data_IF_371313899267
#
_entry.id   IF_371313899267
#
_cell.length_a   1.000
_cell.length_b   1.000
_cell.length_c   1.000
_cell.angle_alpha   90.00
_cell.angle_beta   90.00
_cell.angle_gamma   90.00
#
_symmetry.space_group_name_H-M   'P 1'
#
loop_
_entity.id
_entity.type
_entity.pdbx_description
1 polymer ?
#
# COMPACT_ATOMS: atom_id res chain seq x y z
N UNK A 1 29.58 -51.84 -26.12
CA UNK A 1 30.29 -52.20 -25.11
C UNK A 1 31.77 -52.19 -25.80
N UNK A 2 32.74 -51.43 -25.69
CA UNK A 2 32.99 -50.25 -25.32
C UNK A 2 34.62 -50.26 -26.47
N UNK A 3 35.18 -48.97 -26.27
CA UNK A 3 36.54 -48.31 -27.19
C UNK A 3 36.45 -47.72 -28.02
N UNK A 4 36.95 -46.42 -27.11
CA UNK A 4 37.46 -44.62 -27.98
C UNK A 4 38.84 -44.99 -28.23
N UNK A 5 39.39 -44.07 -29.16
CA UNK A 5 40.54 -42.77 -28.86
C UNK A 5 40.35 -41.76 -29.50
N UNK A 6 41.01 -40.76 -28.64
CA UNK A 6 41.02 -39.36 -29.05
C UNK A 6 41.27 -38.77 -30.41
N UNK A 7 40.93 -37.48 -30.07
CA UNK A 7 41.37 -36.44 -30.95
C UNK A 7 42.48 -35.32 -30.84
N UNK A 8 43.16 -35.06 -31.97
CA UNK A 8 43.96 -33.61 -31.81
C UNK A 8 43.86 -32.95 -32.19
N UNK A 9 44.89 -31.83 -31.99
CA UNK A 9 43.91 -30.36 -32.04
C UNK A 9 44.39 -29.76 -32.99
N UNK A 10 43.66 -28.80 -34.29
CA UNK A 10 43.53 -28.34 -35.59
C UNK A 10 43.79 -26.88 -35.12
N UNK A 11 44.26 -26.05 -36.01
CA UNK A 11 45.01 -24.68 -35.75
C UNK A 11 44.12 -23.50 -35.65
N UNK A 12 43.70 -22.35 -35.57
CA UNK A 12 43.54 -21.19 -36.06
C UNK A 12 44.17 -20.31 -36.76
N UNK A 13 44.10 -19.61 -37.45
CA UNK A 13 44.83 -18.72 -38.54
C UNK A 13 45.58 -17.50 -37.56
N UNK A 14 46.75 -17.02 -38.40
CA UNK A 14 47.61 -16.08 -37.67
C UNK A 14 47.33 -14.32 -38.68
N UNK A 15 47.80 -14.15 -37.64
CA UNK A 15 47.74 -12.52 -38.10
C UNK A 15 48.97 -11.54 -37.99
N UNK A 16 50.70 -11.36 -38.73
CA UNK A 16 51.46 -10.14 -37.90
C UNK A 16 51.17 -8.90 -38.89
N UNK A 17 51.73 -7.51 -38.66
CA UNK A 17 52.71 -7.73 -37.35
C UNK A 17 53.09 -5.43 -37.45
N UNK A 18 52.99 -5.42 -36.35
CA UNK A 18 53.28 -3.88 -36.15
C UNK A 18 55.06 -3.96 -36.71
N UNK A 19 55.21 -2.39 -37.68
CA UNK A 19 56.91 -2.05 -37.52
C UNK A 19 57.09 -0.91 -36.52
N UNK A 20 58.12 -0.47 -36.54
CA UNK A 20 58.63 0.33 -34.64
C UNK A 20 58.87 1.81 -35.50
N UNK A 21 59.23 2.58 -34.46
CA UNK A 21 59.29 3.93 -33.89
C UNK A 21 60.87 4.37 -34.91
N UNK A 22 60.85 5.57 -35.87
CA UNK A 22 61.82 6.32 -35.78
C UNK A 22 61.81 7.97 -35.20
N UNK A 23 62.91 8.33 -35.01
CA UNK A 23 63.65 9.49 -33.79
C UNK A 23 63.91 10.99 -35.12
N UNK A 24 63.73 11.90 -35.43
CA UNK A 24 64.04 13.25 -35.35
C UNK A 24 63.17 14.18 -35.30
N UNK A 25 62.87 15.55 -35.20
CA UNK A 25 64.51 16.16 -35.05
C UNK A 25 63.92 17.56 -34.17
N UNK A 26 64.77 18.37 -33.25
CA UNK A 26 64.15 19.70 -32.87
C UNK A 26 64.07 20.66 -33.39
N UNK A 27 62.58 21.76 -32.80
CA UNK A 27 62.25 22.80 -32.67
C UNK A 27 61.11 23.12 -31.73
N UNK A 28 60.73 24.29 -30.95
CA UNK A 28 61.81 25.00 -30.64
C UNK A 28 60.85 25.86 -29.35
N UNK A 29 61.78 27.00 -29.17
CA UNK A 29 61.28 28.16 -27.90
C UNK A 29 60.29 29.17 -28.28
N UNK A 30 59.32 29.47 -27.28
CA UNK A 30 59.39 30.22 -26.13
C UNK A 30 58.27 30.18 -25.19
N UNK A 31 58.12 30.19 -23.50
CA UNK A 31 57.40 29.92 -22.62
C UNK A 31 56.79 31.47 -22.45
N UNK A 32 55.56 31.21 -22.05
CA UNK A 32 54.83 32.36 -21.08
C UNK A 32 54.75 31.71 -19.50
N UNK A 33 54.84 33.14 -18.47
CA UNK A 33 55.17 32.62 -17.47
C UNK A 33 53.89 32.20 -16.61
N UNK A 34 54.01 32.29 -15.08
CA UNK A 34 53.13 31.52 -14.60
C UNK A 34 51.60 32.63 -14.26
N UNK A 35 50.35 31.95 -14.28
CA UNK A 35 49.57 32.52 -13.77
C UNK A 35 48.98 31.97 -12.73
N UNK A 36 48.15 33.11 -11.63
CA UNK A 36 48.10 32.61 -10.27
C UNK A 36 46.87 31.76 -10.07
N UNK A 37 46.84 30.64 -9.13
CA UNK A 37 45.46 30.37 -8.35
C UNK A 37 44.68 31.63 -7.78
N UNK A 38 43.56 31.50 -8.10
CA UNK A 38 42.13 32.35 -6.91
C UNK A 38 42.55 32.07 -5.49
N UNK A 39 42.18 32.89 -4.85
CA UNK A 39 42.29 33.44 -3.54
C UNK A 39 40.94 33.20 -3.06
N UNK A 40 40.38 32.11 -2.45
CA UNK A 40 39.39 31.52 -1.26
C UNK A 40 39.92 32.13 -0.17
N UNK A 41 38.92 32.95 0.76
CA UNK A 41 39.08 33.49 1.91
C UNK A 41 39.10 32.60 3.14
N UNK A 42 39.84 33.04 3.77
CA UNK A 42 40.66 31.86 4.93
C UNK A 42 38.92 31.57 6.00
N UNK A 43 39.03 30.23 6.19
CA UNK A 43 38.36 29.69 7.76
C UNK A 43 38.43 30.56 8.75
N UNK A 44 37.26 31.23 9.62
CA UNK A 44 37.61 31.97 10.80
C UNK A 44 37.93 30.49 11.85
N UNK A 45 38.53 30.95 12.53
CA UNK A 45 38.25 30.46 14.47
C UNK A 45 37.05 29.80 14.29
N UNK A 46 37.10 28.44 15.15
CA UNK A 46 35.78 28.33 16.18
C UNK A 46 35.83 28.57 17.72
N UNK A 47 34.54 29.55 17.72
CA UNK A 47 34.16 30.31 18.85
C UNK A 47 34.36 29.22 19.96
N UNK A 48 34.66 29.09 21.57
CA UNK A 48 34.25 28.51 22.34
C UNK A 48 33.18 28.20 22.57
N UNK A 49 32.48 27.20 23.09
CA UNK A 49 31.40 26.87 23.32
C UNK A 49 30.68 27.56 24.83
N UNK A 50 29.15 28.28 24.51
CA UNK A 50 28.81 28.28 25.72
C UNK A 50 28.92 27.71 27.20
N UNK A 51 29.28 28.07 27.96
CA UNK A 51 29.44 27.10 29.06
C UNK A 51 27.76 26.93 29.55
N UNK A 52 27.85 25.71 30.49
CA UNK A 52 26.75 24.98 31.07
C UNK A 52 26.32 25.57 31.89
N UNK A 53 24.58 26.28 31.99
CA UNK A 53 24.43 26.89 32.99
C UNK A 53 23.82 25.33 33.90
N UNK A 54 23.83 25.00 35.09
CA UNK A 54 23.97 24.16 36.39
C UNK A 54 22.24 24.17 36.56
N UNK A 55 21.68 23.17 36.65
CA UNK A 55 20.52 23.68 37.13
C UNK A 55 19.73 23.25 38.61
N UNK A 56 18.65 24.31 38.71
CA UNK A 56 18.61 24.66 40.10
C UNK A 56 18.30 23.46 40.94
N UNK A 57 18.71 22.69 42.19
CA UNK A 57 18.29 22.20 43.27
C UNK A 57 17.16 22.32 43.52
N UNK A 58 15.68 21.57 42.97
CA UNK A 58 14.65 21.63 43.72
C UNK A 58 14.03 20.76 44.97
N UNK A 59 14.10 21.07 45.94
CA UNK A 59 13.65 20.10 47.15
C UNK A 59 12.07 20.30 47.88
N UNK A 60 11.08 20.13 47.68
CA UNK A 60 10.03 19.61 47.61
C UNK A 60 10.25 19.00 49.49
N UNK A 61 10.25 19.71 50.49
CA UNK A 61 10.12 19.34 52.20
C UNK A 61 8.60 18.55 51.93
N UNK A 62 8.27 17.60 52.03
CA UNK A 62 6.72 16.90 52.68
C UNK A 62 6.72 16.94 54.18
N UNK A 63 5.33 17.66 54.81
CA UNK A 63 4.86 17.20 55.87
C UNK A 63 4.46 16.00 56.12
N UNK A 64 4.97 15.18 56.56
CA UNK A 64 3.41 13.77 57.08
C UNK A 64 2.36 14.03 57.58
N UNK A 65 1.61 13.06 57.54
CA UNK A 65 0.47 13.04 58.04
C UNK A 65 0.13 13.23 59.88
N UNK A 66 -0.57 13.81 60.74
CA UNK A 66 -1.26 13.55 61.82
C UNK A 66 -2.35 13.05 61.90
N UNK A 67 -2.33 12.07 63.28
CA UNK A 67 -3.28 11.19 63.03
C UNK A 67 -4.90 11.64 63.86
N UNK A 68 -5.65 10.48 63.47
CA UNK A 68 -6.90 10.05 64.18
C UNK A 68 -8.08 10.80 65.18
N UNK A 69 -9.55 10.70 64.68
CA UNK A 69 -10.46 11.10 65.45
C UNK A 69 -10.42 10.76 66.92
N UNK A 70 -11.34 10.16 67.25
CA UNK A 70 -13.29 10.97 67.49
C UNK A 70 -14.04 11.39 67.84
N UNK A 71 -14.64 12.56 68.11
CA UNK A 71 -15.70 12.89 69.49
C UNK A 71 -16.99 13.06 68.56
N UNK A 72 -18.10 12.29 68.88
CA UNK A 72 -19.79 12.79 68.45
C UNK A 72 -20.36 14.12 69.43
N UNK A 73 -21.03 14.86 68.93
CA UNK A 73 -22.01 15.60 69.54
C UNK A 73 -23.49 15.44 69.42
N UNK A 74 -24.60 15.52 69.56
CA UNK A 74 -26.11 15.64 68.63
C UNK A 74 -26.52 16.82 68.94
N UNK A 75 -27.31 17.31 68.25
CA UNK A 75 -28.33 18.28 67.46
C UNK A 75 -28.35 18.46 65.81
N UNK A 76 -29.28 17.49 65.81
CA UNK A 76 -30.01 17.51 64.62
C UNK A 76 -31.46 18.24 64.56
N UNK A 77 -31.44 19.45 63.20
CA UNK A 77 -32.68 20.45 63.10
C UNK A 77 -32.90 20.46 61.72
N UNK A 78 -34.37 20.16 61.47
CA UNK A 78 -34.26 19.53 60.20
C UNK A 78 -34.02 20.74 59.04
N UNK A 79 -32.92 20.93 58.27
CA UNK A 79 -32.84 22.16 57.13
C UNK A 79 -34.43 22.48 56.26
N UNK A 80 -35.39 23.44 56.48
CA UNK A 80 -36.67 23.81 55.56
C UNK A 80 -36.10 24.50 54.03
N UNK A 81 -35.68 23.51 52.97
CA UNK A 81 -34.88 24.17 51.76
C UNK A 81 -36.33 25.29 51.84
N UNK A 82 -35.61 26.54 51.48
CA UNK A 82 -35.70 27.44 50.71
C UNK A 82 -36.19 27.36 49.24
N UNK A 83 -37.27 27.36 48.70
CA UNK A 83 -37.48 27.53 47.09
C UNK A 83 -36.49 28.16 46.64
N UNK A 84 -35.56 28.21 45.58
CA UNK A 84 -34.93 28.62 44.68
C UNK A 84 -35.47 28.17 43.16
N UNK A 85 -35.78 29.41 42.86
CA UNK A 85 -35.78 29.81 40.94
C UNK A 85 -34.83 29.22 40.31
N UNK A 86 -33.77 28.69 40.70
CA UNK A 86 -32.63 28.23 39.52
C UNK A 86 -33.06 27.14 38.97
N UNK A 87 -34.15 26.53 38.86
CA UNK A 87 -34.60 25.40 37.80
C UNK A 87 -35.21 26.36 36.19
N UNK A 88 -35.62 28.11 37.06
CA UNK A 88 -36.07 29.07 35.80
C UNK A 88 -35.18 29.36 34.83
N UNK A 89 -33.88 29.41 35.62
CA UNK A 89 -32.97 30.23 35.43
C UNK A 89 -31.58 29.27 34.68
N UNK A 90 -31.58 28.03 35.06
CA UNK A 90 -30.66 27.59 34.50
C UNK A 90 -31.93 26.82 33.10
N UNK A 91 -33.29 26.87 33.13
CA UNK A 91 -34.13 25.95 31.58
C UNK A 91 -33.87 27.41 30.70
N UNK A 92 -33.84 28.58 31.13
CA UNK A 92 -34.00 30.24 30.35
C UNK A 92 -32.53 30.28 29.76
N UNK A 93 -30.99 29.55 30.79
CA UNK A 93 -29.99 29.83 30.11
C UNK A 93 -29.80 28.48 29.02
N UNK A 94 -30.27 27.33 29.28
CA UNK A 94 -30.60 26.12 27.98
C UNK A 94 -30.89 26.05 26.89
N UNK A 95 -32.30 27.25 26.93
CA UNK A 95 -32.83 27.92 25.56
C UNK A 95 -32.56 28.59 25.11
N UNK A 96 -30.93 29.65 25.38
CA UNK A 96 -30.26 30.57 25.43
C UNK A 96 -29.52 30.14 24.85
N UNK A 97 -28.96 29.04 25.43
CA UNK A 97 -27.79 27.92 24.60
C UNK A 97 -27.98 27.74 23.40
N UNK A 98 -29.35 26.79 23.32
CA UNK A 98 -30.12 25.81 22.07
C UNK A 98 -30.42 26.80 21.13
N UNK A 99 -30.72 27.90 21.25
CA UNK A 99 -31.03 29.18 20.22
C UNK A 99 -29.89 29.72 19.76
N UNK A 100 -28.63 30.46 20.30
CA UNK A 100 -27.58 30.59 19.80
C UNK A 100 -26.62 29.25 19.02
N UNK A 101 -27.00 27.95 19.48
CA UNK A 101 -25.66 26.92 18.64
C UNK A 101 -26.80 26.80 17.37
N UNK A 102 -28.41 26.70 17.12
CA UNK A 102 -29.61 26.30 16.63
C UNK A 102 -29.11 27.41 15.62
N UNK A 103 -29.06 28.79 15.78
CA UNK A 103 -28.72 29.89 15.20
C UNK A 103 -27.06 29.73 14.66
N UNK A 104 -26.37 29.59 15.18
CA UNK A 104 -25.22 29.28 14.64
C UNK A 104 -25.41 28.58 13.39
N UNK A 105 -25.82 27.29 13.60
CA UNK A 105 -25.63 26.14 12.69
C UNK A 105 -26.70 26.04 11.70
N UNK A 106 -27.96 26.98 11.43
CA UNK A 106 -28.56 27.60 10.64
C UNK A 106 -27.94 28.78 9.82
N UNK A 107 -27.16 29.95 10.71
CA UNK A 107 -26.36 30.89 9.64
C UNK A 107 -24.93 30.19 9.19
N UNK A 108 -24.31 29.33 9.71
CA UNK A 108 -23.25 28.25 9.04
C UNK A 108 -23.74 27.64 7.52
N UNK A 109 -25.25 27.14 7.60
CA UNK A 109 -26.33 26.40 6.59
C UNK A 109 -26.19 27.68 5.10
N UNK A 110 -26.95 28.93 5.93
CA UNK A 110 -27.04 30.11 4.69
C UNK A 110 -26.07 30.93 4.74
N UNK A 111 -24.88 31.21 5.38
CA UNK A 111 -23.66 31.93 4.55
C UNK A 111 -22.46 31.35 4.18
N UNK A 112 -22.45 29.61 4.30
CA UNK A 112 -21.77 28.69 4.20
C UNK A 112 -21.65 28.36 2.51
N UNK A 113 -21.59 29.15 2.06
CA UNK A 113 -21.72 28.83 0.06
C UNK A 113 -20.49 27.83 -0.35
N UNK A 114 -19.28 27.06 0.25
CA UNK A 114 -18.65 26.27 0.10
C UNK A 114 -19.18 24.56 0.24
N UNK A 115 -19.72 24.10 -0.62
CA UNK A 115 -19.89 22.64 -0.28
C UNK A 115 -18.28 22.61 -0.61
N UNK A 116 -17.56 21.68 0.42
CA UNK A 116 -15.72 20.84 -0.19
C UNK A 116 -16.37 19.94 -0.09
N UNK A 117 -15.97 19.73 -1.73
CA UNK A 117 -16.36 18.36 -2.46
C UNK A 117 -15.07 17.21 -1.77
N UNK A 118 -16.08 17.01 -1.15
CA UNK A 118 -15.88 15.38 -0.48
C UNK A 118 -16.40 14.43 -1.60
N UNK A 119 -15.71 13.38 -1.81
CA UNK A 119 -16.14 12.90 -3.37
C UNK A 119 -17.65 11.88 -2.98
N UNK A 120 -18.66 12.51 -3.21
CA UNK A 120 -19.81 12.25 -3.72
C UNK A 120 -19.91 12.50 -5.44
N UNK A 121 -18.39 12.04 -5.59
CA UNK A 121 -18.35 11.81 -6.89
C UNK A 121 -19.01 10.31 -7.00
N UNK A 122 -20.75 10.22 -6.99
CA UNK A 122 -21.18 8.72 -8.02
C UNK A 122 -19.98 8.65 -8.86
N UNK A 123 -19.14 7.63 -9.16
CA UNK A 123 -18.42 6.96 -9.86
C UNK A 123 -18.95 6.64 -11.46
N UNK A 124 -19.39 7.82 -11.46
CA UNK A 124 -20.46 7.25 -13.00
C UNK A 124 -19.22 6.93 -14.31
N UNK A 125 -18.73 5.90 -13.94
CA UNK A 125 -18.19 4.98 -15.31
C UNK A 125 -19.23 4.32 -15.56
N UNK A 126 -19.69 5.04 -17.13
CA UNK A 126 -20.55 4.30 -17.83
C UNK A 126 -19.66 2.86 -18.61
N UNK A 127 -19.67 2.15 -17.47
CA UNK A 127 -19.79 0.48 -17.82
C UNK A 127 -20.61 0.01 -18.90
N UNK A 128 -20.37 -0.07 -20.08
CA UNK A 128 -20.87 -1.04 -20.84
C UNK A 128 -21.32 -2.05 -20.16
N UNK A 129 -22.87 -2.61 -20.34
CA UNK A 129 -23.52 -3.32 -19.90
C UNK A 129 -23.37 -4.51 -20.72
N UNK A 130 -22.45 -5.16 -20.91
CA UNK A 130 -22.49 -6.49 -21.93
C UNK A 130 -22.97 -7.87 -21.31
N UNK A 131 -24.76 -7.98 -21.81
CA UNK A 131 -25.34 -8.85 -21.54
C UNK A 131 -24.94 -9.94 -22.12
N UNK A 132 -23.95 -10.95 -21.04
CA UNK A 132 -23.75 -12.38 -21.84
C UNK A 132 -25.39 -13.03 -21.81
N UNK A 133 -26.05 -13.03 -23.04
CA UNK A 133 -27.37 -14.48 -23.01
C UNK A 133 -27.02 -15.62 -23.06
N UNK A 134 -27.01 -16.21 -21.51
CA UNK A 134 -26.70 -17.82 -21.53
C UNK A 134 -27.56 -18.75 -21.92
N UNK A 135 -27.55 -19.52 -23.60
CA UNK A 135 -28.06 -20.19 -23.69
C UNK A 135 -28.10 -21.26 -23.25
N UNK A 136 -28.91 -21.74 -22.41
CA UNK A 136 -29.10 -22.86 -21.71
C UNK A 136 -29.49 -24.03 -22.96
N UNK A 137 -28.04 -24.93 -22.73
CA UNK A 137 -28.46 -26.24 -24.17
C UNK A 137 -29.43 -27.43 -23.16
N UNK A 138 -30.22 -27.96 -23.89
CA UNK A 138 -31.20 -28.50 -22.83
C UNK A 138 -30.73 -29.92 -23.50
N UNK A 139 -30.92 -30.95 -22.02
CA UNK A 139 -30.20 -32.29 -21.52
C UNK A 139 -31.17 -33.28 -21.95
N UNK A 140 -31.01 -33.82 -23.38
CA UNK A 140 -31.77 -35.07 -23.82
C UNK A 140 -30.99 -36.21 -23.23
N UNK A 141 -32.15 -37.24 -23.04
CA UNK A 141 -30.90 -38.47 -22.11
C UNK A 141 -31.91 -39.93 -23.08
N UNK A 142 -30.97 -40.83 -23.73
CA UNK A 142 -31.08 -41.91 -24.30
C UNK A 142 -30.43 -43.06 -24.25
N UNK A 143 -31.19 -44.26 -24.19
CA UNK A 143 -30.86 -45.19 -23.82
C UNK A 143 -30.10 -46.39 -24.92
N UNK A 144 -29.05 -47.37 -23.87
CA UNK A 144 -28.54 -48.23 -24.49
C UNK A 144 -29.54 -49.29 -25.12
N UNK A 145 -28.84 -49.92 -26.05
CA UNK A 145 -29.41 -51.36 -26.52
C UNK A 145 -28.39 -51.45 -28.07
N UNK A 146 -28.01 -53.00 -27.80
CA UNK A 146 -26.87 -53.39 -28.75
C UNK A 146 -27.55 -54.62 -29.78
N UNK A 147 -27.57 -54.58 -30.90
CA UNK A 147 -27.67 -55.91 -32.21
C UNK A 147 -26.74 -55.55 -33.23
N UNK A 148 -25.41 -56.39 -33.24
CA UNK A 148 -24.80 -56.98 -34.55
C UNK A 148 -24.87 -56.01 -35.80
N UNK A 149 -23.75 -55.66 -36.33
CA UNK A 149 -23.09 -55.79 -37.58
C UNK A 149 -23.85 -55.61 -38.51
N UNK A 150 -23.18 -55.51 -39.93
CA UNK A 150 -22.74 -55.22 -41.18
C UNK A 150 -22.12 -54.42 -41.73
N UNK A 151 -20.85 -54.76 -42.13
CA UNK A 151 -19.57 -54.45 -43.00
C UNK A 151 -20.24 -53.54 -43.84
N UNK A 152 -19.92 -52.30 -43.51
CA UNK A 152 -19.38 -51.08 -44.57
C UNK A 152 -18.19 -50.31 -44.72
N UNK A 153 -17.75 -50.40 -45.55
CA UNK A 153 -16.35 -49.22 -45.57
C UNK A 153 -16.59 -47.97 -45.97
N UNK A 154 -16.35 -47.03 -44.58
CA UNK A 154 -16.52 -45.37 -44.92
C UNK A 154 -15.96 -44.47 -44.08
N UNK A 155 -14.86 -43.77 -44.84
CA UNK A 155 -14.15 -43.16 -44.06
C UNK A 155 -14.18 -41.73 -43.02
N UNK A 156 -14.36 -42.33 -42.02
CA UNK A 156 -14.54 -41.79 -41.22
C UNK A 156 -13.27 -40.93 -40.69
N UNK A 157 -13.63 -39.65 -41.23
CA UNK A 157 -12.30 -38.20 -40.30
C UNK A 157 -12.67 -38.91 -39.30
N UNK A 158 -11.28 -38.43 -38.25
CA UNK A 158 -11.05 -38.63 -37.09
C UNK A 158 -11.43 -37.27 -36.73
N UNK A 159 -12.56 -36.33 -36.62
CA UNK A 159 -12.56 -35.92 -35.79
C UNK A 159 -11.95 -35.58 -34.27
N UNK A 160 -10.74 -34.83 -34.41
CA UNK A 160 -9.93 -35.36 -32.65
C UNK A 160 -10.45 -34.23 -31.98
N UNK A 161 -11.80 -34.55 -31.08
CA UNK A 161 -12.72 -33.85 -30.41
C UNK A 161 -11.48 -33.48 -29.14
N UNK A 162 -10.60 -32.42 -29.24
CA UNK A 162 -9.53 -31.86 -28.53
C UNK A 162 -10.73 -31.75 -27.27
N UNK A 163 -10.40 -32.54 -26.09
CA UNK A 163 -11.16 -32.07 -25.19
C UNK A 163 -10.16 -30.90 -24.41
N UNK A 164 -10.93 -29.86 -24.36
CA UNK A 164 -10.48 -28.47 -23.91
C UNK A 164 -10.30 -28.49 -22.39
N UNK A 165 -9.52 -28.98 -21.57
CA UNK A 165 -9.10 -29.03 -20.16
C UNK A 165 -9.51 -27.45 -20.09
N UNK A 166 -10.73 -27.27 -19.16
CA UNK A 166 -10.99 -25.90 -18.87
C UNK A 166 -9.46 -24.79 -18.23
N UNK A 167 -8.98 -24.53 -18.89
CA UNK A 167 -8.35 -22.98 -18.97
C UNK A 167 -8.25 -22.78 -17.14
N UNK A 168 -7.12 -23.10 -16.48
CA UNK A 168 -7.32 -23.20 -14.81
C UNK A 168 -7.05 -21.08 -15.40
N UNK A 169 -7.15 -20.83 -13.80
CA UNK A 169 -7.07 -19.10 -13.21
C UNK A 169 -5.91 -18.83 -14.42
N UNK A 170 -5.92 -17.37 -14.92
CA UNK A 170 -4.61 -16.65 -15.69
C UNK A 170 -4.26 -15.26 -15.56
N UNK A 171 -3.34 -15.07 -15.07
CA UNK A 171 -3.24 -13.27 -15.08
C UNK A 171 -4.04 -12.78 -15.88
N UNK A 172 -4.18 -11.48 -16.45
CA UNK A 172 -4.76 -10.80 -17.87
C UNK A 172 -3.94 -9.41 -17.59
N UNK A 173 -3.18 -9.40 -18.60
CA UNK A 173 -2.27 -8.38 -18.54
C UNK A 173 -2.87 -7.03 -19.17
N UNK A 174 -3.86 -6.53 -18.30
CA UNK A 174 -5.02 -5.40 -18.58
C UNK A 174 -4.85 -4.20 -17.52
N UNK A 175 -4.93 -2.83 -17.56
CA UNK A 175 -5.49 -1.90 -16.35
C UNK A 175 -6.37 -1.70 -16.10
N UNK A 176 -7.32 -0.96 -16.63
CA UNK A 176 -8.84 -0.66 -16.18
C UNK A 176 -9.90 -1.31 -16.62
N UNK A 177 -9.57 -2.39 -17.31
CA UNK A 177 -10.51 -3.15 -18.06
C UNK A 177 -10.37 -4.94 -17.20
N UNK A 178 -8.97 -5.01 -16.52
CA UNK A 178 -8.90 -6.30 -15.84
C UNK A 178 -10.16 -6.48 -15.09
N UNK A 179 -10.07 -8.45 -15.17
CA UNK A 179 -11.57 -8.98 -15.10
C UNK A 179 -11.72 -8.76 -12.87
N UNK A 180 -10.35 -8.14 -12.22
CA UNK A 180 -10.48 -7.89 -10.96
C UNK A 180 -11.77 -6.72 -10.71
N UNK A 181 -12.09 -5.97 -11.78
CA UNK A 181 -12.79 -4.55 -11.73
C UNK A 181 -14.13 -5.00 -12.45
N UNK A 182 -14.27 -6.52 -12.66
CA UNK A 182 -15.86 -6.39 -14.20
C UNK A 182 -17.38 -6.54 -12.86
N UNK A 183 -16.97 -6.41 -11.81
CA UNK A 183 -18.63 -6.34 -11.45
C UNK A 183 -18.45 -5.09 -10.18
N UNK A 184 -19.57 -4.64 -10.22
CA UNK A 184 -19.66 -3.23 -8.94
C UNK A 184 -20.09 -4.19 -7.85
N UNK A 185 -20.67 -5.47 -7.29
CA UNK A 185 -20.75 -5.98 -6.44
C UNK A 185 -19.34 -6.77 -5.56
N UNK A 186 -18.34 -6.82 -6.18
CA UNK A 186 -17.37 -7.75 -5.88
C UNK A 186 -16.37 -6.87 -5.07
N UNK A 187 -15.81 -7.28 -3.37
CA UNK A 187 -15.33 -7.03 -3.14
C UNK A 187 -14.77 -7.97 -2.12
N UNK A 188 -13.71 -7.58 -0.56
CA UNK A 188 -13.48 -8.78 0.44
C UNK A 188 -14.50 -8.40 1.10
N UNK A 189 -14.35 -10.25 1.65
CA UNK A 189 -15.06 -10.81 2.83
C UNK A 189 -14.84 -10.42 4.17
N UNK A 190 -16.06 -9.87 4.84
CA UNK A 190 -15.88 -9.57 6.52
C UNK A 190 -14.92 -11.10 7.24
N UNK A 191 -13.96 -11.08 7.19
CA UNK A 191 -13.35 -12.26 7.64
C UNK A 191 -12.47 -12.13 9.06
N UNK A 192 -12.91 -12.36 10.43
CA UNK A 192 -12.16 -12.57 11.46
C UNK A 192 -10.63 -12.45 11.33
N UNK A 193 -9.96 -11.57 11.11
CA UNK A 193 -8.71 -12.39 11.37
C UNK A 193 -7.77 -12.08 12.66
N UNK A 194 -6.77 -13.00 12.98
CA UNK A 194 -6.16 -13.57 14.18
C UNK A 194 -5.33 -13.36 14.16
N UNK A 195 -4.74 -12.02 14.30
CA UNK A 195 -3.54 -11.72 14.65
C UNK A 195 -2.27 -11.63 15.89
N UNK A 196 -1.18 -12.20 15.54
CA UNK A 196 -0.01 -12.16 16.79
C UNK A 196 -0.21 -10.97 17.40
N UNK A 197 0.33 -10.99 18.30
CA UNK A 197 0.60 -9.76 19.20
C UNK A 197 1.90 -9.22 18.58
N UNK A 198 1.07 -7.95 18.41
CA UNK A 198 2.28 -6.87 18.09
C UNK A 198 3.36 -6.27 19.23
N UNK A 199 4.79 -6.34 19.00
CA UNK A 199 5.84 -5.63 19.81
C UNK A 199 6.87 -5.56 18.75
N UNK A 200 8.18 -4.27 18.93
CA UNK A 200 8.62 -3.65 18.24
C UNK A 200 9.84 -4.68 18.27
N UNK A 201 10.26 -5.92 18.90
CA UNK A 201 11.22 -6.52 18.43
C UNK A 201 11.48 -7.19 16.91
N UNK A 202 12.16 -7.82 16.18
CA UNK A 202 11.92 -8.49 15.20
C UNK A 202 11.15 -9.67 15.08
N UNK A 203 11.58 -10.35 16.11
CA UNK A 203 10.68 -11.43 16.12
C UNK A 203 9.04 -11.14 16.09
N UNK A 204 8.51 -10.21 16.64
CA UNK A 204 6.76 -10.59 17.01
C UNK A 204 6.40 -9.42 15.49
N UNK A 205 7.58 -8.45 15.11
CA UNK A 205 6.95 -7.80 13.75
C UNK A 205 6.92 -8.97 12.58
N UNK A 206 8.07 -10.18 12.63
CA UNK A 206 7.50 -10.75 11.97
C UNK A 206 5.85 -11.91 11.84
N UNK A 207 5.90 -12.50 13.17
CA UNK A 207 4.84 -12.78 13.37
C UNK A 207 3.85 -12.34 13.10
N UNK A 208 3.69 -11.12 13.62
CA UNK A 208 2.51 -10.02 13.20
C UNK A 208 2.23 -9.76 11.64
N UNK A 209 3.51 -9.40 10.58
CA UNK A 209 2.92 -9.94 9.30
C UNK A 209 2.92 -10.90 8.57
N UNK A 210 3.48 -12.30 9.24
CA UNK A 210 3.01 -13.52 8.69
C UNK A 210 1.48 -14.17 9.03
N UNK A 211 0.82 -13.19 10.44
CA UNK A 211 -0.56 -13.58 10.22
C UNK A 211 -1.75 -12.47 9.63
N UNK A 212 -0.93 -11.68 9.36
CA UNK A 212 -1.64 -10.90 8.50
C UNK A 212 -1.66 -10.83 7.06
N UNK A 213 -0.83 -11.84 6.34
CA UNK A 213 -0.62 -12.32 5.54
C UNK A 213 -1.61 -13.47 5.45
N UNK A 214 -1.58 -14.10 6.15
CA UNK A 214 -3.00 -15.39 6.63
C UNK A 214 -4.32 -14.69 6.19
N UNK A 215 -4.34 -13.76 6.71
CA UNK A 215 -5.83 -12.99 6.75
C UNK A 215 -6.30 -12.54 5.11
N UNK A 216 -5.04 -11.84 5.26
CA UNK A 216 -4.92 -11.49 3.80
C UNK A 216 -5.33 -12.16 2.53
N UNK A 217 -4.55 -13.24 2.91
CA UNK A 217 -4.99 -14.19 1.84
C UNK A 217 -6.40 -15.26 1.76
N UNK A 218 -7.07 -14.92 3.16
CA UNK A 218 -8.49 -15.67 3.26
C UNK A 218 -9.39 -14.65 2.79
N UNK A 219 -9.13 -13.46 2.77
CA UNK A 219 -10.13 -12.63 1.94
C UNK A 219 -9.80 -12.31 0.54
N UNK A 220 -8.42 -12.26 -0.12
CA UNK A 220 -8.22 -12.43 -1.61
C UNK A 220 -8.39 -13.26 -2.29
N UNK A 221 -7.96 -14.40 -1.95
CA UNK A 221 -8.11 -16.11 -2.60
C UNK A 221 -9.30 -15.92 -3.14
N UNK A 222 -10.80 -16.05 -1.90
CA UNK A 222 -11.86 -15.98 -2.62
C UNK A 222 -12.37 -15.20 -3.73
N UNK A 223 -11.80 -13.98 -3.15
CA UNK A 223 -12.19 -12.77 -4.54
C UNK A 223 -11.37 -12.96 -5.84
N UNK A 224 -10.25 -13.36 -5.85
CA UNK A 224 -9.64 -13.80 -7.54
C UNK A 224 -10.23 -15.16 -7.63
N UNK A 225 -10.23 -16.01 -6.86
CA UNK A 225 -10.88 -16.93 -7.58
C UNK A 225 -12.99 -16.79 -8.29
N UNK A 226 -13.34 -16.38 -7.66
CA UNK A 226 -14.99 -15.93 -8.42
C UNK A 226 -14.54 -14.88 -9.58
N UNK A 227 -13.63 -14.08 -9.68
CA UNK A 227 -13.21 -13.86 -10.98
C UNK A 227 -11.82 -14.66 -11.76
N UNK A 228 -12.41 -15.62 -11.69
CA UNK A 228 -10.73 -16.49 -12.31
C UNK A 228 -9.56 -15.71 -12.30
N UNK A 229 -9.25 -15.71 -11.82
CA UNK A 229 -7.53 -14.85 -11.28
C UNK A 229 -6.86 -15.86 -10.52
N UNK A 230 -5.52 -15.82 -10.59
CA UNK A 230 -4.42 -16.72 -10.02
C UNK A 230 -4.74 -16.13 -8.51
N UNK A 231 -4.34 -17.49 -7.74
CA UNK A 231 -4.03 -17.19 -6.89
C UNK A 231 -2.99 -18.12 -5.98
N UNK A 232 -1.63 -17.13 -4.96
CA UNK A 232 -0.73 -17.95 -4.64
C UNK A 232 -0.43 -16.88 -3.22
N UNK A 233 0.08 -17.42 -2.18
CA UNK A 233 0.37 -16.55 -1.21
C UNK A 233 1.88 -15.90 -1.29
N UNK A 234 1.88 -14.81 -1.22
CA UNK A 234 3.25 -13.76 -1.07
C UNK A 234 4.86 -14.68 -0.33
N UNK A 235 5.63 -14.29 -0.37
CA UNK A 235 6.77 -14.54 0.89
C UNK A 235 6.96 -13.74 1.65
N UNK A 236 7.43 -13.56 2.88
CA UNK A 236 7.49 -12.09 3.60
C UNK A 236 9.12 -12.42 3.68
N UNK A 237 9.78 -10.89 3.91
CA UNK A 237 10.73 -11.04 4.37
C UNK A 237 11.20 -9.15 5.16
N UNK A 238 11.75 -9.72 6.80
CA UNK A 238 11.71 -8.60 7.56
C UNK A 238 13.20 -8.86 8.04
N UNK A 239 13.88 -7.70 7.64
CA UNK A 239 14.99 -7.55 7.61
C UNK A 239 15.64 -6.74 8.56
N UNK A 240 16.68 -6.40 9.27
CA UNK A 240 16.60 -5.46 10.67
C UNK A 240 16.73 -3.64 9.80
N UNK A 241 17.83 -3.66 8.55
CA UNK A 241 17.63 -2.80 7.81
C UNK A 241 17.91 -3.19 6.44
N UNK A 242 17.26 -2.07 5.55
CA UNK A 242 17.13 -2.10 4.45
C UNK A 242 18.64 -2.70 3.54
N UNK A 243 19.61 -2.54 3.92
CA UNK A 243 20.82 -2.81 3.79
C UNK A 243 21.02 -4.48 3.39
N UNK A 244 20.29 -4.76 4.25
CA UNK A 244 20.29 -6.36 4.88
C UNK A 244 18.96 -6.81 3.90
N UNK A 245 18.31 -6.03 3.20
CA UNK A 245 17.69 -6.85 1.89
C UNK A 245 18.13 -7.46 0.66
N UNK A 246 18.11 -8.70 0.69
CA UNK A 246 18.52 -9.45 -0.75
C UNK A 246 17.65 -9.62 -1.50
N UNK A 247 17.16 -9.06 -2.84
CA UNK A 247 16.35 -9.22 -3.55
C UNK A 247 16.43 -8.62 -5.35
N UNK A 248 15.94 -9.41 -6.12
CA UNK A 248 16.28 -9.33 -7.57
C UNK A 248 15.61 -8.14 -7.79
N UNK A 249 14.51 -7.48 -7.15
CA UNK A 249 14.12 -6.03 -7.64
C UNK A 249 14.95 -4.86 -7.39
N UNK A 250 16.28 -4.88 -7.41
CA UNK A 250 16.93 -4.24 -6.89
C UNK A 250 17.00 -3.82 -5.23
N UNK A 251 18.44 -3.28 -4.93
CA UNK A 251 18.60 -2.48 -3.88
C UNK A 251 17.81 -1.21 -3.38
N UNK A 252 16.56 -1.77 -2.39
CA UNK A 252 15.36 -0.75 -2.63
C UNK A 252 15.82 0.67 -2.66
N UNK A 253 15.23 1.50 -3.43
CA UNK A 253 15.30 2.98 -3.79
C UNK A 253 14.31 3.36 -4.25
N UNK A 254 13.32 3.40 -3.18
CA UNK A 254 11.81 4.37 -3.43
C UNK A 254 12.01 5.71 -2.99
N UNK A 255 11.39 6.52 -3.34
CA UNK A 255 11.18 8.18 -3.56
C UNK A 255 10.66 8.75 -2.16
N UNK A 256 10.19 8.44 -1.28
CA UNK A 256 9.69 8.55 0.37
C UNK A 256 10.48 7.82 1.29
N UNK A 257 10.77 8.68 2.23
CA UNK A 257 11.44 7.56 3.23
C UNK A 257 11.22 6.56 3.90
N UNK A 258 10.48 5.79 3.13
CA UNK A 258 9.62 4.47 3.93
C UNK A 258 9.78 3.27 3.20
N UNK A 259 10.54 2.60 2.50
CA UNK A 259 10.88 1.33 2.30
C UNK A 259 10.37 0.29 2.27
N UNK A 260 9.30 -0.41 2.88
CA UNK A 260 8.71 -1.18 2.33
C UNK A 260 8.54 -1.40 0.63
N UNK A 261 8.55 -2.65 0.40
CA UNK A 261 8.10 -2.50 -1.20
C UNK A 261 7.65 -4.24 -1.12
N UNK A 262 6.89 -4.20 -2.62
CA UNK A 262 6.57 -5.85 -3.17
C UNK A 262 7.44 -6.03 -4.08
N UNK A 263 8.31 -7.01 -4.09
CA UNK A 263 9.11 -7.48 -5.36
C UNK A 263 8.12 -8.70 -6.16
N UNK A 264 7.80 -8.36 -7.42
CA UNK A 264 6.66 -9.04 -8.45
C UNK A 264 7.89 -10.74 -9.08
N UNK A 265 9.26 -10.10 -9.33
CA UNK A 265 9.91 -11.03 -9.76
C UNK A 265 10.23 -12.28 -8.77
N UNK A 266 10.18 -12.28 -7.31
CA UNK A 266 10.24 -13.44 -6.16
C UNK A 266 9.24 -13.37 -5.38
N UNK A 267 8.05 -12.83 -5.74
CA UNK A 267 6.70 -12.70 -4.85
C UNK A 267 6.77 -12.13 -3.72
N UNK A 268 7.36 -11.55 -3.33
CA UNK A 268 8.01 -10.82 -1.56
C UNK A 268 7.69 -9.64 -1.26
N UNK A 269 6.91 -9.48 -0.18
CA UNK A 269 6.91 -8.52 0.40
C UNK A 269 8.04 -8.50 1.43
N UNK A 270 8.64 -7.27 1.06
CA UNK A 270 9.84 -6.87 1.96
C UNK A 270 9.27 -5.41 3.07
N UNK A 271 9.67 -5.80 4.24
CA UNK A 271 9.27 -4.88 5.31
C UNK A 271 10.60 -4.72 6.30
N UNK A 272 11.91 -3.67 5.82
CA UNK A 272 12.80 -3.62 6.87
C UNK A 272 12.73 -2.84 7.89
N UNK A 273 12.92 -3.37 9.00
CA UNK A 273 12.57 -2.87 10.51
C UNK A 273 12.86 -1.67 10.68
N UNK A 274 14.22 -1.08 10.04
CA UNK A 274 14.65 0.57 9.84
C UNK A 274 13.76 1.51 8.83
N UNK A 275 12.88 0.93 8.26
CA UNK A 275 11.70 1.83 7.32
C UNK A 275 10.21 1.33 7.35
N UNK A 276 9.62 1.01 8.38
CA UNK A 276 8.36 0.80 8.88
C UNK A 276 7.71 1.93 10.07
N UNK A 277 9.01 2.71 10.33
CA UNK A 277 9.31 3.83 11.16
C UNK A 277 8.36 3.29 12.65
N UNK A 278 9.39 2.52 13.45
CA UNK A 278 8.82 1.90 14.57
C UNK A 278 9.26 3.25 15.70
N UNK A 279 9.95 4.31 15.76
CA UNK A 279 10.49 5.22 16.22
C UNK A 279 8.63 6.44 16.53
N UNK A 280 8.11 5.95 14.92
CA UNK A 280 7.01 7.18 14.87
C UNK A 280 5.24 6.30 15.83
N UNK A 281 5.38 4.98 15.56
CA UNK A 281 3.98 4.62 15.43
C UNK A 281 4.45 3.67 16.86
N UNK A 282 5.53 2.89 17.37
CA UNK A 282 6.15 2.53 18.45
C UNK A 282 5.00 1.25 18.59
N UNK A 283 3.98 1.08 19.35
CA UNK A 283 3.28 0.04 19.68
C UNK A 283 1.60 -0.09 19.27
N UNK A 284 1.55 1.16 17.96
CA UNK A 284 0.02 1.29 17.65
C UNK A 284 0.19 -0.03 16.24
N UNK A 285 -0.49 -1.14 16.29
CA UNK A 285 -0.13 -2.19 15.32
C UNK A 285 -1.06 -1.65 13.91
N UNK A 286 -2.03 -0.55 13.67
CA UNK A 286 -2.76 -0.50 12.81
C UNK A 286 -1.85 0.07 11.27
N UNK A 287 -0.89 1.47 11.74
CA UNK A 287 -0.24 2.18 10.30
C UNK A 287 0.61 0.54 9.98
N UNK A 288 1.39 0.18 10.46
CA UNK A 288 2.30 -1.22 10.05
C UNK A 288 1.43 -2.34 9.65
N UNK A 289 0.06 -2.56 9.75
CA UNK A 289 -0.69 -3.43 8.95
C UNK A 289 -1.59 -2.82 7.99
N UNK A 290 -1.55 -1.87 7.60
CA UNK A 290 -1.36 -0.64 6.66
C UNK A 290 -0.62 -1.00 5.49
N UNK A 291 0.25 -0.60 5.69
CA UNK A 291 1.83 -0.43 5.30
C UNK A 291 1.56 -2.44 4.93
N UNK A 292 1.75 -3.49 5.28
CA UNK A 292 1.58 -4.74 4.84
C UNK A 292 0.66 -5.11 4.08
N UNK A 293 -0.64 -4.13 4.21
CA UNK A 293 -2.14 -4.74 3.30
C UNK A 293 -1.94 -3.83 1.89
N UNK A 294 -0.91 -2.62 1.80
CA UNK A 294 -0.78 -1.88 0.97
C UNK A 294 0.67 -2.87 0.06
N UNK A 295 1.56 -2.90 0.63
CA UNK A 295 2.41 -4.55 -0.68
C UNK A 295 1.65 -5.32 -0.80
N UNK A 296 0.70 -6.18 0.16
CA UNK A 296 -0.46 -6.93 -0.50
C UNK A 296 -1.19 -6.54 -1.72
N UNK A 297 -1.74 -5.31 -1.88
CA UNK A 297 -2.11 -4.37 -2.83
C UNK A 297 -1.49 -4.95 -3.95
N UNK A 298 -0.18 -4.36 -4.18
CA UNK A 298 1.07 -4.69 -5.32
C UNK A 298 1.06 -6.05 -5.50
N UNK A 299 0.92 -6.71 -4.78
CA UNK A 299 1.09 -8.59 -4.59
C UNK A 299 -0.46 -9.16 -5.43
N UNK A 300 -1.61 -8.02 -5.53
CA UNK A 300 -2.88 -8.68 -5.83
C UNK A 300 -2.79 -7.90 -7.24
N UNK A 301 -2.05 -6.82 -7.43
CA UNK A 301 -2.03 -6.18 -8.78
C UNK A 301 -1.46 -7.42 -9.90
N UNK A 302 0.01 -7.89 -9.59
CA UNK A 302 0.61 -9.05 -9.73
C UNK A 302 0.19 -9.98 -10.15
N UNK A 303 -0.71 -11.02 -9.31
CA UNK A 303 -1.66 -11.91 -10.22
C UNK A 303 -2.44 -11.48 -10.48
N UNK A 304 -2.87 -10.55 -10.48
CA UNK A 304 -4.23 -9.98 -11.43
C UNK A 304 -4.23 -9.32 -13.21
N UNK A 305 -2.27 -9.61 -13.25
CA UNK A 305 -1.46 -9.12 -14.57
C UNK A 305 -1.39 -7.92 -14.48
N UNK A 306 -2.37 -6.72 -13.54
CA UNK A 306 -1.87 -5.24 -13.89
C UNK A 306 -0.43 -4.42 -13.81
N UNK A 307 0.59 -5.27 -12.85
CA UNK A 307 1.50 -5.13 -13.13
C UNK A 307 2.79 -5.05 -14.23
N UNK A 308 2.24 -6.51 -15.20
CA UNK A 308 2.51 -6.53 -16.33
C UNK A 308 1.76 -4.94 -17.18
N UNK A 309 1.08 -4.80 -17.43
CA UNK A 309 0.44 -3.83 -18.47
C UNK A 309 0.99 -2.75 -18.16
N UNK A 310 1.20 -2.69 -16.60
CA UNK A 310 1.67 -1.16 -15.91
C UNK A 310 3.23 -1.03 -16.48
N UNK A 311 3.92 -2.03 -16.67
CA UNK A 311 5.02 -2.25 -16.64
C UNK A 311 5.64 -1.91 -18.68
N UNK A 312 4.55 -2.47 -19.02
CA UNK A 312 4.76 -1.98 -20.44
C UNK A 312 3.94 -0.57 -21.04
N UNK A 313 2.93 -0.17 -20.56
CA UNK A 313 2.85 1.06 -20.33
C UNK A 313 3.62 2.08 -20.32
N UNK A 314 4.59 2.07 -19.42
CA UNK A 314 5.23 2.97 -18.52
C UNK A 314 6.94 3.27 -19.08
N UNK A 315 7.42 1.63 -19.97
CA UNK A 315 8.27 1.75 -20.48
C UNK A 315 8.09 2.31 -21.98
N UNK A 316 6.71 2.52 -21.96
CA UNK A 316 6.67 2.94 -23.66
C UNK A 316 6.19 4.53 -23.92
N UNK A 317 5.82 5.04 -22.28
CA UNK A 317 5.93 6.98 -22.00
C UNK A 317 7.19 6.81 -21.89
N UNK A 318 8.15 5.98 -21.26
CA UNK A 318 8.88 6.62 -20.57
C UNK A 318 9.15 7.20 -18.83
N UNK A 319 9.87 6.06 -18.58
CA UNK A 319 9.74 5.92 -16.99
C UNK A 319 9.56 7.37 -16.28
N UNK A 320 10.00 8.27 -16.24
CA UNK A 320 9.96 9.71 -15.83
C UNK A 320 9.35 11.19 -16.01
N UNK A 321 8.77 10.70 -17.67
CA UNK A 321 7.40 11.38 -18.28
C UNK A 321 6.53 11.83 -17.32
N UNK A 322 5.77 12.83 -17.65
CA UNK A 322 4.34 13.07 -17.10
C UNK A 322 3.37 11.68 -16.79
N UNK A 323 3.45 11.21 -18.54
CA UNK A 323 2.45 9.78 -18.32
C UNK A 323 3.16 8.72 -17.49
N UNK A 324 4.61 8.85 -17.64
CA UNK A 324 5.04 7.66 -16.66
C UNK A 324 5.02 8.13 -15.26
N UNK A 325 4.95 8.76 -14.61
CA UNK A 325 4.86 9.28 -13.74
C UNK A 325 3.44 9.07 -13.12
N UNK A 326 2.32 9.27 -14.32
CA UNK A 326 1.11 8.99 -13.66
C UNK A 326 0.84 8.09 -13.83
N UNK A 327 1.10 6.88 -14.67
CA UNK A 327 1.07 5.61 -14.23
C UNK A 327 1.50 5.24 -13.11
N UNK A 328 2.61 5.34 -12.33
CA UNK A 328 3.40 5.01 -11.24
C UNK A 328 1.70 5.32 -10.13
N UNK A 329 1.63 6.90 -9.94
CA UNK A 329 0.20 7.31 -9.16
C UNK A 329 -0.86 6.40 -9.34
N UNK A 330 -1.00 5.82 -10.51
CA UNK A 330 -2.70 5.20 -10.34
C UNK A 330 -1.91 3.77 -10.10
N UNK A 331 -0.41 3.13 -10.31
CA UNK A 331 -0.38 1.94 -9.35
C UNK A 331 -0.42 2.01 -7.74
N UNK A 332 -0.06 2.93 -7.67
CA UNK A 332 0.09 3.31 -5.77
C UNK A 332 -0.93 3.34 -5.93
N UNK A 333 -1.91 4.17 -5.77
CA UNK A 333 -3.36 4.38 -5.04
C UNK A 333 -4.59 3.76 -5.44
N UNK A 334 -4.11 2.47 -6.24
CA UNK A 334 -4.90 1.45 -6.11
C UNK A 334 -4.33 0.70 -5.28
N UNK A 335 -2.92 0.57 -5.00
CA UNK A 335 -2.58 -0.50 -3.82
C UNK A 335 -3.05 0.14 -2.61
N UNK A 336 -3.27 1.21 -2.60
CA UNK A 336 -3.54 2.11 -1.39
C UNK A 336 -5.08 1.68 -0.72
N UNK A 337 -5.91 2.07 -2.25
CA UNK A 337 -7.21 1.52 -2.03
C UNK A 337 -7.57 0.44 -1.56
N UNK A 338 -7.02 -1.05 -2.25
CA UNK A 338 -7.14 -2.33 -1.53
C UNK A 338 -6.59 -2.41 -0.04
N UNK A 339 -5.32 -1.48 0.24
CA UNK A 339 -5.16 -1.77 1.70
C UNK A 339 -6.34 -1.15 2.52
N UNK A 340 -6.89 -0.03 2.34
CA UNK A 340 -8.52 0.51 2.63
C UNK A 340 -9.42 -0.44 2.60
N UNK A 341 -9.56 -1.17 2.16
CA UNK A 341 -10.39 -2.34 1.63
C UNK A 341 -10.63 -3.28 2.79
N UNK A 342 -9.26 -3.68 2.82
CA UNK A 342 -8.56 -4.78 3.70
C UNK A 342 -9.35 -4.66 5.34
N UNK A 343 -8.60 -2.86 5.30
CA UNK A 343 -8.83 -2.82 6.91
C UNK A 343 -10.38 -1.75 7.75
N UNK A 344 -11.12 -1.63 6.17
CA UNK A 344 -12.36 -1.95 6.39
C UNK A 344 -13.05 -2.88 6.63
N UNK A 345 -12.91 -3.71 5.65
CA UNK A 345 -14.16 -5.19 5.88
C UNK A 345 -13.24 -5.77 6.94
N UNK A 346 -12.01 -5.78 7.66
CA UNK A 346 -11.36 -6.82 8.64
C UNK A 346 -11.66 -5.99 9.89
N UNK A 347 -11.97 -5.16 10.44
CA UNK A 347 -12.32 -4.35 11.29
C UNK A 347 -13.92 -4.21 12.19
N UNK A 348 -14.79 -5.05 10.83
CA UNK A 348 -16.08 -5.02 11.42
C UNK A 348 -16.17 -6.41 11.53
N UNK A 349 -15.25 -7.46 11.27
CA UNK A 349 -15.35 -8.89 11.61
C UNK A 349 -15.42 -9.56 12.92
N UNK A 350 -15.19 -8.87 14.06
CA UNK A 350 -14.71 -9.28 15.44
C UNK A 350 -13.65 -10.21 15.94
N UNK A 351 -12.85 -10.54 14.73
CA UNK A 351 -11.21 -10.65 14.91
C UNK A 351 -10.29 -9.57 15.92
N UNK A 352 -8.88 -9.83 15.45
CA UNK A 352 -7.94 -9.12 16.48
C UNK A 352 -8.04 -7.56 15.89
N UNK A 353 -8.25 -7.49 14.37
CA UNK A 353 -8.33 -6.16 13.84
C UNK A 353 -9.78 -5.63 14.82
N UNK A 354 -9.65 -4.63 15.01
CA UNK A 354 -10.38 -4.27 15.70
C UNK A 354 -11.17 -2.55 15.37
N UNK A 355 -11.74 -2.08 15.71
CA UNK A 355 -11.65 -0.67 15.69
C UNK A 355 -10.71 0.75 16.15
N UNK A 356 -10.11 0.34 16.63
CA UNK A 356 -8.59 0.56 17.35
C UNK A 356 -7.37 0.68 16.38
N UNK A 357 -7.25 -1.15 15.94
CA UNK A 357 -6.06 -1.18 15.07
C UNK A 357 -6.64 -0.36 13.43
N UNK A 358 -7.83 -0.48 13.17
CA UNK A 358 -8.62 0.66 11.88
C UNK A 358 -8.46 2.03 12.14
N UNK A 359 -8.86 2.27 13.42
CA UNK A 359 -8.37 3.91 13.49
C UNK A 359 -7.18 4.46 13.50
N UNK A 360 -6.26 3.92 14.42
CA UNK A 360 -4.92 4.04 13.99
C UNK A 360 -3.84 4.23 12.77
N UNK A 361 -4.70 3.26 11.67
CA UNK A 361 -4.44 3.33 10.39
C UNK A 361 -5.33 4.06 9.83
N UNK A 362 -6.21 4.63 9.93
CA UNK A 362 -6.84 6.50 9.44
C UNK A 362 -6.34 6.84 9.53
N UNK A 363 -5.49 7.30 10.58
CA UNK A 363 -5.01 8.50 11.18
C UNK A 363 -3.67 8.55 10.61
N UNK A 364 -2.57 7.32 10.15
CA UNK A 364 -1.64 7.11 9.20
C UNK A 364 -1.46 7.19 7.73
N UNK A 365 -2.15 7.57 6.96
CA UNK A 365 -2.47 8.28 5.91
C UNK A 365 -2.14 9.09 5.21
N UNK A 366 -1.80 10.25 6.24
CA UNK A 366 -0.58 11.44 5.32
C UNK A 366 0.43 11.24 5.04
N UNK A 367 0.86 10.19 4.30
CA UNK A 367 1.65 9.53 3.11
C UNK A 367 1.59 10.48 1.63
N UNK A 368 2.82 10.36 0.82
CA UNK A 368 2.98 10.52 -0.39
C UNK A 368 3.72 11.28 -1.00
N UNK A 369 3.77 11.75 -2.40
CA UNK A 369 4.70 12.74 -2.88
C UNK A 369 5.16 14.19 -2.21
N UNK A 370 4.04 14.60 -1.21
CA UNK A 370 4.64 15.66 -0.70
C UNK A 370 5.58 15.46 0.51
N UNK A 371 5.90 14.10 0.90
CA UNK A 371 6.87 14.12 1.56
C UNK A 371 8.41 13.58 0.67
N UNK A 372 8.19 13.38 -0.38
CA UNK A 372 9.34 12.67 -1.33
C UNK A 372 10.26 13.69 -1.42
N UNK A 373 11.45 13.26 -1.23
CA UNK A 373 12.64 14.20 -0.59
C UNK A 373 13.44 14.39 -1.63
N UNK A 374 13.02 14.11 -3.20
CA UNK A 374 13.46 13.91 -4.39
C UNK A 374 12.50 14.93 -5.24
N UNK A 375 11.85 15.14 -4.65
CA UNK A 375 10.73 15.98 -5.66
C UNK A 375 9.80 15.03 -7.08
N UNK A 376 10.19 13.62 -6.91
CA UNK A 376 9.39 12.66 -7.67
C UNK A 376 7.94 12.35 -7.32
N UNK A 377 6.75 12.41 -8.51
CA UNK A 377 5.55 12.76 -8.37
C UNK A 377 5.00 11.29 -8.35
N UNK A 378 5.94 10.36 -8.12
CA UNK A 378 4.99 8.73 -8.87
C UNK A 378 4.06 8.13 -7.63
N UNK A 379 4.12 8.53 -6.61
CA UNK A 379 2.68 7.81 -5.60
C UNK A 379 1.58 8.50 -4.81
N UNK A 380 1.34 10.11 -5.78
CA UNK A 380 0.04 10.31 -5.73
C UNK A 380 0.20 11.51 -4.30
N UNK A 381 -0.29 12.77 -4.39
CA UNK A 381 -0.48 13.56 -3.14
C UNK A 381 -0.95 12.96 -1.91
N UNK A 382 -0.25 13.48 -0.84
CA UNK A 382 -1.21 13.12 0.54
C UNK A 382 -2.68 13.31 0.83
N UNK A 383 -3.13 14.16 0.09
CA UNK A 383 -4.66 14.35 -0.32
C UNK A 383 -4.72 12.96 -1.08
N UNK A 384 -4.41 12.62 -2.01
CA UNK A 384 -5.11 11.26 -2.92
C UNK A 384 -4.63 10.06 -1.88
N UNK A 385 -3.31 9.92 -1.46
CA UNK A 385 -2.97 8.80 -0.42
C UNK A 385 -4.26 8.54 0.53
N UNK A 386 -4.56 9.95 1.54
CA UNK A 386 -5.73 9.83 2.14
C UNK A 386 -7.37 9.04 1.52
N UNK A 387 -7.47 9.98 0.28
CA UNK A 387 -8.89 9.75 -0.30
C UNK A 387 -9.22 8.44 -0.61
N UNK A 388 -8.26 8.05 -1.52
CA UNK A 388 -8.11 6.26 -2.08
C UNK A 388 -8.19 5.38 -1.21
N UNK A 389 -7.50 5.45 -0.05
CA UNK A 389 -7.75 4.45 0.77
C UNK A 389 -9.15 4.62 2.04
N UNK A 390 -9.11 5.62 2.24
CA UNK A 390 -10.91 6.01 2.83
C UNK A 390 -11.88 5.85 1.53
N UNK A 391 -11.74 5.57 0.46
CA UNK A 391 -12.65 5.34 -0.04
C UNK A 391 -12.43 3.95 -0.48
N UNK A 392 -11.61 2.92 -0.10
CA UNK A 392 -11.53 1.77 -0.46
C UNK A 392 -12.17 1.09 1.12
N UNK A 393 -12.35 1.51 2.72
CA UNK A 393 -12.01 1.08 3.55
C UNK A 393 -13.60 1.35 3.76
N UNK A 394 -14.08 2.53 3.19
CA UNK A 394 -15.71 2.77 3.34
C UNK A 394 -17.04 1.93 2.37
N UNK A 395 -15.98 2.07 0.78
CA UNK A 395 -16.82 1.15 -0.07
C UNK A 395 -16.65 -0.67 -0.41
N UNK A 396 -15.63 -0.88 -0.03
CA UNK A 396 -15.33 -1.99 -0.03
C UNK A 396 -15.63 -2.82 -1.20
N UNK A 397 -15.31 -2.47 -2.57
CA UNK A 397 -15.79 -2.77 -3.92
C UNK A 397 -14.63 -2.54 -4.66
N UNK A 398 -14.08 -3.81 -4.89
CA UNK A 398 -13.11 -4.02 -6.64
C UNK A 398 -13.08 -2.78 -7.21
N UNK A 399 -14.11 -2.83 -7.91
CA UNK A 399 -14.04 -1.83 -8.82
C UNK A 399 -14.49 0.11 -8.26
N UNK A 400 -14.54 0.19 -7.40
CA UNK A 400 -14.46 1.58 -6.59
C UNK A 400 -12.94 1.68 -6.87
N UNK A 401 -11.63 0.97 -6.28
CA UNK A 401 -10.58 1.12 -6.28
C UNK A 401 -9.70 1.09 -7.72
N UNK A 402 -10.61 1.36 -9.09
CA UNK A 402 -10.00 1.10 -10.17
C UNK A 402 -9.44 2.36 -10.86
N UNK A 403 -8.46 2.79 -10.17
CA UNK A 403 -7.61 4.20 -10.33
C UNK A 403 -7.17 4.23 -11.90
N UNK A 404 -7.29 3.30 -13.15
CA UNK A 404 -6.97 3.14 -14.37
C UNK A 404 -8.24 3.82 -15.06
N UNK A 405 -9.35 4.14 -14.57
CA UNK A 405 -10.50 5.01 -15.28
C UNK A 405 -10.83 6.19 -14.53
N UNK A 406 -10.01 6.20 -13.57
CA UNK A 406 -9.84 8.16 -12.59
C UNK A 406 -9.54 9.28 -13.75
N UNK A 407 -9.95 10.01 -13.41
CA UNK A 407 -9.41 11.55 -14.05
C UNK A 407 -8.22 11.62 -13.62
N UNK A 408 -7.26 12.35 -14.44
CA UNK A 408 -6.07 12.65 -14.09
C UNK A 408 -5.58 13.50 -12.72
N UNK A 409 -7.05 14.23 -12.59
CA UNK A 409 -6.68 15.07 -11.10
C UNK A 409 -6.91 14.47 -10.01
N UNK A 410 -7.83 13.30 -10.04
CA UNK A 410 -8.09 12.16 -9.03
C UNK A 410 -6.60 11.23 -8.37
N UNK A 411 -5.74 11.41 -9.45
CA UNK A 411 -4.55 10.72 -9.22
C UNK A 411 -2.73 10.96 -9.20
N UNK A 412 -3.19 12.47 -8.36
CA UNK A 412 -2.08 13.29 -8.58
C UNK A 412 -1.60 13.81 -7.45
#
# INVERSE_FOLDING_TARGET
>A
MPGQPSQGPVGRPQFPGQPPRGSQGAQGFPAHGPYRPANFPQAGAPLPPPAAATPPVFTPAYPGPAPFGPRFAPGYRPYVAKKSNTGVIVAVAIIGIVAVVGGLVAGVALIGGTTRHVADAGYSSTYPSDTYETTSAEQTTETTSSTEETTTSETTERETRTSETPSGPRSVAATGNNPLFASADYGLQNVPCSLSRWATDQSSVTRFFQSGIACLDAMWSRMLGVVNLPFRTPNLSVPRSLSESSTPCGGGGTTTGVTPFYCPTNDTIYLPMDRIELDVWGNHPGPYLSILAHEYGHHVQNLAGISEAYGNQRYDAGADSAVGLELSRRMELEAQCFSGMFLGSASVSGGSVDRNIYNEAWNAQDRGDDYARNGKRDHGSAKHNISWWQHGASKNRNQQCNTWLAASGDVS
#
